data_IF_648155228886
#
_entry.id   IF_648155228886
#
_cell.length_a   1.000
_cell.length_b   1.000
_cell.length_c   1.000
_cell.angle_alpha   90.00
_cell.angle_beta   90.00
_cell.angle_gamma   90.00
#
_symmetry.space_group_name_H-M   'P 1'
#
loop_
_entity.id
_entity.type
_entity.pdbx_description
1 polymer ?
#
# COMPACT_ATOMS: atom_id res chain seq x y z
N UNK A 1 -40.02 -35.97 -30.66
CA UNK A 1 -40.83 -34.80 -30.10
C UNK A 1 -40.23 -34.40 -29.02
N UNK A 2 -39.63 -33.73 -28.35
CA UNK A 2 -39.14 -33.06 -27.18
C UNK A 2 -38.04 -32.12 -26.83
N UNK A 3 -38.75 -31.03 -26.64
CA UNK A 3 -38.35 -29.96 -26.22
C UNK A 3 -36.84 -29.27 -26.73
N UNK A 4 -36.72 -28.51 -27.65
CA UNK A 4 -35.83 -27.23 -27.98
C UNK A 4 -36.02 -26.57 -27.34
N UNK A 5 -34.73 -25.43 -27.18
CA UNK A 5 -34.58 -24.18 -25.81
C UNK A 5 -33.71 -24.45 -24.97
N UNK A 6 -31.89 -25.01 -24.56
CA UNK A 6 -31.14 -24.94 -23.73
C UNK A 6 -31.07 -23.63 -24.71
N UNK A 7 -30.86 -22.43 -23.44
CA UNK A 7 -30.64 -21.28 -24.10
C UNK A 7 -29.00 -20.97 -24.22
N UNK A 8 -28.76 -20.32 -25.58
CA UNK A 8 -27.56 -19.47 -26.22
C UNK A 8 -28.06 -18.40 -24.84
N UNK A 9 -26.61 -18.11 -24.47
CA UNK A 9 -26.44 -16.55 -23.68
C UNK A 9 -25.69 -17.26 -22.12
N UNK A 10 -24.79 -16.93 -22.10
CA UNK A 10 -23.75 -16.68 -21.32
C UNK A 10 -21.91 -16.26 -21.68
N UNK A 11 -22.00 -16.17 -22.77
CA UNK A 11 -20.67 -15.73 -23.73
C UNK A 11 -20.58 -14.62 -23.68
N UNK A 12 -20.00 -14.41 -22.27
CA UNK A 12 -19.25 -12.72 -21.86
C UNK A 12 -19.94 -12.99 -20.46
N UNK A 13 -18.26 -12.99 -19.88
CA UNK A 13 -17.88 -11.90 -18.54
C UNK A 13 -16.46 -12.29 -18.24
N UNK A 14 -15.99 -11.02 -18.39
CA UNK A 14 -14.64 -10.72 -17.50
C UNK A 14 -13.18 -11.14 -17.94
N UNK A 15 -13.02 -10.60 -19.06
CA UNK A 15 -11.71 -10.49 -19.91
C UNK A 15 -11.23 -9.75 -19.33
N UNK A 16 -10.83 -9.80 -17.67
CA UNK A 16 -10.17 -8.59 -17.10
C UNK A 16 -9.37 -9.08 -15.69
N UNK A 17 -8.10 -9.86 -15.84
CA UNK A 17 -6.95 -10.09 -15.07
C UNK A 17 -6.14 -8.91 -16.10
N UNK A 18 -5.93 -7.70 -16.61
CA UNK A 18 -4.97 -6.99 -16.94
C UNK A 18 -5.07 -5.64 -16.19
N UNK A 19 -4.29 -6.02 -15.17
CA UNK A 19 -3.73 -4.83 -14.37
C UNK A 19 -2.67 -5.34 -12.91
N UNK A 20 -1.33 -6.29 -13.85
CA UNK A 20 -0.24 -5.90 -12.93
C UNK A 20 0.96 -6.28 -14.08
N UNK A 21 0.78 -5.03 -14.63
CA UNK A 21 1.98 -4.12 -15.46
C UNK A 21 1.82 -2.73 -14.58
N UNK A 22 2.02 -3.23 -13.60
CA UNK A 22 2.79 -2.11 -12.94
C UNK A 22 3.96 -1.99 -12.75
N UNK A 23 4.63 -1.49 -13.70
CA UNK A 23 6.23 -1.59 -14.25
C UNK A 23 6.63 -0.85 -13.20
N UNK A 24 6.76 -1.40 -12.24
CA UNK A 24 7.62 -0.71 -11.14
C UNK A 24 9.19 -1.36 -11.41
N UNK A 25 10.02 -0.84 -12.77
CA UNK A 25 11.55 -0.75 -12.26
C UNK A 25 11.51 -0.27 -11.14
N UNK A 26 12.24 -1.03 -10.30
CA UNK A 26 12.70 -0.02 -8.78
C UNK A 26 13.50 0.93 -9.13
N UNK A 27 12.95 1.95 -8.32
CA UNK A 27 13.78 3.10 -8.38
C UNK A 27 15.04 2.90 -7.50
N UNK A 28 15.87 2.74 -7.83
CA UNK A 28 17.53 2.82 -6.69
C UNK A 28 17.23 3.85 -6.28
N UNK A 29 16.74 4.29 -4.88
CA UNK A 29 16.37 5.29 -3.98
C UNK A 29 17.50 6.26 -4.06
N UNK A 30 18.61 5.45 -3.90
CA UNK A 30 20.49 5.97 -3.13
C UNK A 30 20.39 6.81 -4.26
N UNK A 31 20.77 6.44 -5.59
CA UNK A 31 21.22 7.31 -6.48
C UNK A 31 19.97 8.14 -6.93
N UNK A 32 18.76 7.51 -7.06
CA UNK A 32 17.36 8.70 -7.18
C UNK A 32 17.37 10.17 -6.02
N UNK A 33 17.80 9.70 -5.05
CA UNK A 33 17.46 11.29 -4.17
C UNK A 33 18.83 11.90 -4.18
N UNK A 34 20.26 11.13 -4.25
CA UNK A 34 21.65 11.91 -4.68
C UNK A 34 21.84 12.48 -6.02
N UNK A 35 20.66 12.22 -6.98
CA UNK A 35 21.20 13.28 -8.18
C UNK A 35 20.00 13.64 -8.56
N UNK A 36 19.10 14.03 -7.45
CA UNK A 36 17.50 14.80 -7.99
C UNK A 36 17.71 15.93 -7.98
N UNK A 37 17.88 17.21 -9.09
CA UNK A 37 17.95 18.08 -9.98
C UNK A 37 16.98 19.05 -10.14
N UNK A 38 16.17 18.17 -10.82
CA UNK A 38 15.21 19.12 -11.50
C UNK A 38 13.97 19.07 -10.51
N UNK A 39 13.00 19.79 -11.31
CA UNK A 39 11.64 19.63 -10.43
C UNK A 39 11.03 17.82 -11.15
N UNK A 40 11.65 17.77 -12.33
CA UNK A 40 11.02 16.59 -12.45
C UNK A 40 10.73 15.00 -11.63
N UNK A 41 12.90 15.57 -11.20
CA UNK A 41 13.08 14.64 -10.15
C UNK A 41 12.84 14.16 -8.78
N UNK A 42 12.61 15.56 -7.86
CA UNK A 42 11.77 15.84 -6.92
C UNK A 42 10.09 15.54 -6.50
N UNK A 43 9.64 15.68 -7.72
CA UNK A 43 8.30 15.09 -8.06
C UNK A 43 8.22 13.70 -8.31
N UNK A 44 8.88 13.23 -8.86
CA UNK A 44 9.33 11.43 -9.28
C UNK A 44 9.65 10.67 -7.77
N UNK A 45 10.36 11.69 -6.94
CA UNK A 45 10.95 11.59 -5.44
C UNK A 45 9.57 11.27 -4.47
N UNK A 46 8.93 12.61 -4.60
CA UNK A 46 7.94 12.83 -3.80
C UNK A 46 6.86 12.30 -4.24
N UNK A 47 6.35 11.01 -5.29
CA UNK A 47 5.69 10.35 -5.79
C UNK A 47 6.05 8.75 -4.76
N UNK A 48 7.22 8.53 -5.38
CA UNK A 48 7.74 7.35 -4.62
C UNK A 48 7.32 7.24 -3.26
N UNK A 49 7.45 7.88 -2.20
CA UNK A 49 7.24 8.24 -1.07
C UNK A 49 5.74 8.54 -0.68
N UNK A 50 5.01 9.22 -1.36
CA UNK A 50 3.48 9.08 -1.29
C UNK A 50 3.28 7.56 -1.72
N UNK A 51 3.33 6.77 -2.32
CA UNK A 51 3.15 5.69 -2.62
C UNK A 51 3.11 4.55 -1.66
N UNK A 52 4.68 4.71 -1.42
CA UNK A 52 5.28 4.38 0.11
C UNK A 52 4.52 4.34 1.41
N UNK A 53 3.95 5.62 1.84
CA UNK A 53 3.35 5.94 2.70
C UNK A 53 1.98 5.45 2.70
N UNK A 54 1.09 5.49 1.39
CA UNK A 54 -0.16 4.57 1.25
C UNK A 54 -0.11 3.20 1.49
N UNK A 55 0.90 2.10 1.05
CA UNK A 55 1.63 1.17 1.23
C UNK A 55 1.62 0.71 2.70
N UNK A 56 2.54 1.42 3.32
CA UNK A 56 2.22 1.70 4.83
C UNK A 56 0.57 1.93 5.46
N UNK A 57 -0.11 2.96 5.11
CA UNK A 57 -1.46 3.05 5.74
C UNK A 57 -2.27 1.57 5.52
N UNK A 58 -1.85 0.83 4.86
CA UNK A 58 -2.27 -0.40 3.96
C UNK A 58 -2.10 -1.28 5.46
N UNK A 59 -1.18 -1.40 5.57
CA UNK A 59 -0.51 -2.27 6.88
C UNK A 59 -0.72 -1.59 8.23
N UNK A 60 -1.09 -0.69 8.05
CA UNK A 60 -1.71 -0.08 9.50
C UNK A 60 -3.66 -0.29 9.49
N UNK A 61 -4.18 -0.94 8.53
CA UNK A 61 -5.50 -1.41 8.39
C UNK A 61 -5.48 -3.01 9.05
N UNK A 62 -4.83 -2.79 7.97
CA UNK A 62 -4.59 -4.85 8.21
C UNK A 62 -4.31 -5.38 9.84
N UNK A 63 -3.08 -4.65 10.43
CA UNK A 63 -2.90 -5.08 11.96
C UNK A 63 -4.05 -4.36 12.88
N UNK A 64 -4.75 -3.16 12.41
CA UNK A 64 -5.81 -2.85 13.40
C UNK A 64 -6.88 -3.66 13.12
N UNK A 65 -7.27 -4.21 12.04
CA UNK A 65 -8.31 -5.32 11.73
C UNK A 65 -7.85 -6.49 12.49
N UNK A 66 -6.99 -6.50 12.50
CA UNK A 66 -6.23 -8.51 13.31
C UNK A 66 -6.40 -8.52 14.45
N UNK A 67 -6.18 -6.88 15.47
CA UNK A 67 -6.14 -6.52 16.85
C UNK A 67 -7.55 -6.61 17.06
N UNK A 68 -8.80 -5.88 16.10
CA UNK A 68 -9.71 -6.08 16.59
C UNK A 68 -10.15 -7.65 16.60
N UNK A 69 -9.88 -8.64 15.59
CA UNK A 69 -10.19 -10.07 16.15
C UNK A 69 -9.56 -10.96 16.70
N UNK A 70 -7.95 -10.47 17.46
CA UNK A 70 -7.95 -10.88 18.89
C UNK A 70 -8.41 -10.41 20.10
N UNK A 71 -8.63 -9.36 19.94
CA UNK A 71 -9.34 -8.46 21.12
C UNK A 71 -11.05 -9.04 20.66
N UNK A 72 -11.43 -9.06 20.19
CA UNK A 72 -13.31 -9.55 19.96
C UNK A 72 -13.00 -11.55 20.26
N UNK A 73 -12.31 -11.76 19.63
CA UNK A 73 -12.34 -13.17 19.73
C UNK A 73 -11.26 -14.02 20.63
N UNK A 74 -10.67 -13.38 21.42
CA UNK A 74 -8.94 -14.26 22.45
C UNK A 74 -9.25 -15.28 22.93
N UNK A 75 -10.58 -15.67 23.43
CA UNK A 75 -10.93 -17.05 23.64
C UNK A 75 -10.36 -18.13 22.45
N UNK A 76 -9.67 -17.80 21.67
CA UNK A 76 -9.52 -18.66 20.03
C UNK A 76 -8.10 -19.06 20.10
N UNK A 77 -7.31 -17.71 20.71
CA UNK A 77 -5.44 -17.97 20.62
C UNK A 77 -5.17 -18.36 22.30
N UNK A 78 -6.18 -18.58 22.94
CA UNK A 78 -5.91 -18.92 24.52
C UNK A 78 -4.62 -17.94 25.20
N UNK A 79 -3.54 -18.39 25.68
CA UNK A 79 -2.48 -17.78 27.13
C UNK A 79 -2.07 -16.75 25.49
N UNK A 80 -1.79 -17.06 24.54
CA UNK A 80 -1.01 -16.25 23.81
C UNK A 80 -1.82 -15.10 23.28
N UNK A 81 -2.63 -15.13 23.12
CA UNK A 81 -3.99 -13.69 22.87
C UNK A 81 -3.18 -12.20 23.45
N UNK A 82 -2.87 -12.28 24.74
CA UNK A 82 -2.59 -11.03 24.73
C UNK A 82 -0.74 -10.58 24.44
N UNK A 83 -0.41 -11.44 24.26
CA UNK A 83 1.26 -11.26 23.44
C UNK A 83 0.84 -11.21 21.98
N UNK A 84 -0.06 -11.70 21.35
CA UNK A 84 -0.79 -11.36 19.62
C UNK A 84 -0.84 -9.87 19.41
N UNK A 85 -1.88 -9.86 20.80
CA UNK A 85 -2.05 -7.91 20.84
C UNK A 85 -1.50 -7.01 20.65
N UNK A 86 -0.25 -7.45 22.00
CA UNK A 86 0.96 -6.14 21.96
C UNK A 86 1.85 -6.24 20.41
N UNK A 87 2.09 -7.50 20.31
CA UNK A 87 2.80 -7.67 19.25
C UNK A 87 2.04 -6.90 17.87
N UNK A 88 0.50 -6.82 17.29
CA UNK A 88 -0.04 -6.52 16.35
C UNK A 88 -0.14 -4.64 16.63
N UNK A 89 -0.79 -4.48 17.92
CA UNK A 89 -0.47 -2.95 18.27
C UNK A 89 1.02 -2.40 17.91
N UNK A 90 2.13 -3.04 18.68
CA UNK A 90 3.37 -2.32 18.17
C UNK A 90 3.47 -2.33 16.61
N UNK A 91 3.82 -3.50 15.55
CA UNK A 91 3.11 -3.22 14.22
C UNK A 91 2.43 -1.94 13.82
N UNK A 92 1.37 -1.83 14.22
CA UNK A 92 0.11 -1.03 13.86
C UNK A 92 0.89 0.47 13.92
N UNK A 93 1.74 0.66 14.83
CA UNK A 93 2.28 2.03 15.29
C UNK A 93 3.60 2.22 14.46
N UNK A 94 4.25 0.94 14.28
CA UNK A 94 6.03 1.06 13.31
C UNK A 94 5.13 1.29 11.82
N UNK A 95 4.25 0.99 11.42
CA UNK A 95 3.60 1.29 9.95
C UNK A 95 2.92 2.69 10.05
N UNK A 96 2.57 3.37 11.16
CA UNK A 96 2.26 4.68 10.93
C UNK A 96 3.23 5.25 11.05
N UNK A 97 4.39 5.20 11.62
CA UNK A 97 5.48 6.00 12.27
C UNK A 97 6.43 6.15 10.32
N UNK A 98 6.18 4.81 9.74
CA UNK A 98 6.51 4.69 8.71
C UNK A 98 6.06 5.38 7.51
N UNK A 99 4.62 5.88 7.27
CA UNK A 99 3.51 5.92 6.51
C UNK A 99 3.84 7.66 7.44
N UNK A 100 4.13 8.16 7.90
CA UNK A 100 4.46 9.66 8.31
C UNK A 100 6.06 9.84 7.47
N UNK A 101 6.36 9.30 8.18
CA UNK A 101 7.85 9.16 7.50
C UNK A 101 8.18 9.79 6.28
N UNK A 102 7.33 8.71 5.33
CA UNK A 102 7.59 8.54 3.85
C UNK A 102 6.82 9.74 3.67
N UNK A 103 5.28 10.35 4.27
CA UNK A 103 4.52 11.77 3.64
C UNK A 103 5.56 12.39 4.31
N UNK A 104 6.45 12.85 5.07
CA UNK A 104 7.15 14.06 5.30
C UNK A 104 8.19 14.34 4.02
N UNK A 105 8.78 12.73 3.82
CA UNK A 105 9.87 12.88 2.78
C UNK A 105 9.48 13.35 1.87
N UNK A 106 7.88 12.65 0.89
CA UNK A 106 6.95 13.54 -0.49
C UNK A 106 6.51 14.86 0.12
N UNK A 107 6.60 15.54 1.14
CA UNK A 107 6.54 16.85 1.53
C UNK A 107 7.86 17.70 1.27
N UNK A 108 8.84 17.40 1.42
CA UNK A 108 9.93 17.57 1.52
C UNK A 108 10.38 17.73 0.08
N UNK A 109 10.47 16.73 -1.05
CA UNK A 109 10.79 16.85 -2.52
C UNK A 109 9.29 17.54 -3.06
N UNK A 110 8.53 17.51 -2.55
CA UNK A 110 7.09 18.92 -3.04
C UNK A 110 7.75 20.25 -2.96
N UNK A 111 8.01 20.46 -1.69
CA UNK A 111 9.22 21.91 -1.69
C UNK A 111 10.24 22.09 -2.56
N UNK A 112 11.12 21.14 -2.48
CA UNK A 112 12.42 21.02 -3.72
C UNK A 112 11.74 21.32 -4.87
N UNK A 113 10.67 20.10 -5.41
CA UNK A 113 10.30 20.41 -7.03
C UNK A 113 9.77 21.79 -7.18
N UNK A 114 8.89 22.68 -6.04
CA UNK A 114 9.16 24.40 -6.51
C UNK A 114 9.75 25.05 -6.54
N UNK A 115 11.53 24.82 -5.90
CA UNK A 115 12.35 25.50 -5.61
C UNK A 115 13.27 25.41 -7.23
N UNK A 116 13.23 23.86 -7.39
CA UNK A 116 13.93 23.21 -8.53
C UNK A 116 13.65 24.28 -9.88
N UNK A 117 14.74 24.07 -10.83
CA UNK A 117 14.56 24.79 -12.17
C UNK A 117 13.79 23.69 -13.20
N UNK A 118 13.24 23.65 -14.14
CA UNK A 118 12.59 22.88 -14.93
C UNK A 118 13.46 22.39 -15.88
#
# INVERSE_FOLDING_TARGET
>A
MKVKNVFVILATLGLLASCANIDHHPMDMTSAVRNAKTKADHNALAKHYEDAAQKMQAKVKAQENQLAEYEAHGSYYGRQTEDLKEHTRALARLYQEAADTNMNMAKSHRQMAEQAKE
#
